data_IF_205247326611
#
_entry.id   IF_205247326611
#
_cell.length_a   1.000
_cell.length_b   1.000
_cell.length_c   1.000
_cell.angle_alpha   90.00
_cell.angle_beta   90.00
_cell.angle_gamma   90.00
#
_symmetry.space_group_name_H-M   'P 1'
#
loop_
_entity.id
_entity.type
_entity.pdbx_description
1 polymer ?
#
# COMPACT_ATOMS: atom_id res chain seq x y z
N UNK A 1 3.39 31.48 41.90
CA UNK A 1 3.52 31.16 40.37
C UNK A 1 4.41 30.60 40.04
N UNK A 2 3.88 29.98 39.79
CA UNK A 2 5.10 28.30 39.27
C UNK A 2 5.63 28.82 38.05
N UNK A 3 6.98 28.23 37.66
CA UNK A 3 7.51 29.16 36.41
C UNK A 3 7.67 27.55 35.69
N UNK A 4 6.93 27.46 34.78
CA UNK A 4 6.94 26.42 33.41
C UNK A 4 8.30 26.05 32.66
N UNK A 5 8.49 24.75 33.42
CA UNK A 5 9.76 23.92 32.90
C UNK A 5 9.79 23.71 31.52
N UNK A 6 10.92 23.68 30.47
CA UNK A 6 10.85 23.39 28.99
C UNK A 6 11.08 22.47 29.05
N UNK A 7 10.03 20.88 28.53
CA UNK A 7 11.33 19.62 28.43
C UNK A 7 11.70 19.99 27.06
N UNK A 8 12.58 19.72 26.90
CA UNK A 8 13.31 19.22 25.70
C UNK A 8 13.22 18.12 25.31
N UNK A 9 12.58 17.19 24.42
CA UNK A 9 12.05 16.23 23.82
C UNK A 9 13.57 15.41 23.39
N UNK A 10 14.20 14.25 23.90
CA UNK A 10 15.14 13.76 23.75
C UNK A 10 14.82 12.27 22.46
N UNK A 11 14.03 13.01 21.25
CA UNK A 11 13.90 12.21 19.96
C UNK A 11 14.79 12.18 18.87
N UNK A 12 15.91 11.90 18.86
CA UNK A 12 16.53 11.94 17.99
C UNK A 12 17.48 10.25 17.97
N UNK A 13 17.99 9.63 18.04
CA UNK A 13 18.50 8.22 18.23
C UNK A 13 17.82 6.87 17.81
N UNK A 14 16.36 6.60 17.53
CA UNK A 14 16.08 5.21 17.23
C UNK A 14 16.12 4.88 15.63
N UNK A 15 16.80 5.84 14.77
CA UNK A 15 17.04 6.16 13.18
C UNK A 15 17.87 5.79 12.70
N UNK A 16 18.60 4.67 13.53
CA UNK A 16 20.00 4.49 12.50
C UNK A 16 20.86 2.55 12.76
N UNK A 17 19.59 1.53 13.09
CA UNK A 17 20.22 0.76 11.95
C UNK A 17 20.27 0.51 10.93
N UNK A 18 21.03 0.99 9.99
CA UNK A 18 21.17 0.80 8.40
C UNK A 18 21.78 -0.58 8.48
N UNK A 19 21.12 -1.79 7.90
CA UNK A 19 21.02 -2.99 7.60
C UNK A 19 22.07 -3.11 6.74
N UNK A 20 23.24 -4.18 8.09
CA UNK A 20 24.53 -4.31 7.25
C UNK A 20 23.97 -5.71 6.12
N UNK A 21 25.37 -5.42 5.13
CA UNK A 21 25.23 -6.27 4.24
C UNK A 21 25.45 -7.60 4.52
N UNK A 22 26.02 -8.36 5.83
CA UNK A 22 25.95 -9.87 6.66
C UNK A 22 24.16 -9.83 6.84
N UNK A 23 23.15 -8.81 7.25
CA UNK A 23 22.11 -9.43 7.65
C UNK A 23 21.11 -10.60 6.47
N UNK A 24 21.77 -10.34 5.58
CA UNK A 24 20.67 -10.70 4.30
C UNK A 24 21.63 -12.00 4.14
N UNK A 25 20.22 -13.42 3.95
CA UNK A 25 20.84 -14.70 3.70
C UNK A 25 21.57 -14.91 2.50
N UNK A 26 22.33 -15.67 2.43
CA UNK A 26 23.31 -16.18 1.51
C UNK A 26 22.46 -17.23 0.86
N UNK A 27 22.04 -16.75 -0.42
CA UNK A 27 21.33 -17.29 -0.68
C UNK A 27 22.40 -18.40 -1.94
N UNK A 28 22.34 -19.66 -1.71
CA UNK A 28 23.09 -20.56 -2.59
C UNK A 28 22.76 -20.90 -3.62
N UNK A 29 23.88 -19.89 -4.66
CA UNK A 29 23.93 -20.01 -6.15
C UNK A 29 24.16 -21.43 -7.03
N UNK A 30 23.44 -22.26 -6.17
CA UNK A 30 23.58 -23.30 -6.94
C UNK A 30 22.72 -23.81 -7.65
N UNK A 31 22.01 -22.91 -9.22
CA UNK A 31 21.53 -23.26 -10.22
C UNK A 31 22.20 -23.27 -11.53
N UNK A 32 21.65 -24.50 -11.88
CA UNK A 32 22.54 -25.26 -13.28
C UNK A 32 22.41 -23.82 -14.42
N UNK A 33 23.62 -23.40 -15.07
CA UNK A 33 23.49 -22.51 -16.10
C UNK A 33 23.11 -23.72 -17.49
N UNK A 34 21.80 -24.09 -17.98
CA UNK A 34 21.34 -24.54 -18.61
C UNK A 34 20.01 -24.12 -19.81
N UNK A 35 20.44 -23.33 -21.09
CA UNK A 35 19.85 -23.02 -22.06
C UNK A 35 18.27 -22.40 -22.06
N UNK A 36 18.01 -21.74 -21.70
CA UNK A 36 17.48 -21.17 -23.24
C UNK A 36 17.52 -19.56 -23.28
N UNK A 37 18.21 -19.32 -24.68
CA UNK A 37 17.82 -18.04 -25.47
C UNK A 37 18.28 -16.61 -24.55
N UNK A 38 19.55 -16.32 -24.97
CA UNK A 38 19.86 -14.91 -25.44
C UNK A 38 19.24 -13.43 -24.15
N UNK A 39 18.25 -13.79 -23.54
CA UNK A 39 18.22 -12.85 -22.12
C UNK A 39 19.40 -12.14 -21.82
N UNK A 40 20.04 -10.69 -21.69
CA UNK A 40 20.81 -10.49 -21.14
C UNK A 40 20.92 -10.60 -19.99
N UNK A 41 21.25 -11.18 -19.05
CA UNK A 41 21.44 -10.71 -17.84
C UNK A 41 22.04 -9.59 -17.34
N UNK A 42 20.70 -8.70 -17.28
CA UNK A 42 21.33 -6.98 -16.42
C UNK A 42 21.52 -7.13 -14.82
N UNK A 43 22.62 -6.95 -14.98
CA UNK A 43 23.06 -7.46 -13.64
C UNK A 43 23.72 -5.50 -12.46
N UNK A 44 22.89 -5.38 -12.11
CA UNK A 44 23.34 -4.14 -11.06
C UNK A 44 24.44 -3.98 -10.42
N UNK A 45 25.37 -3.77 -11.51
CA UNK A 45 27.20 -3.93 -11.47
C UNK A 45 27.70 -3.64 -9.96
N UNK A 46 27.00 -2.86 -9.07
CA UNK A 46 27.68 -2.49 -7.79
C UNK A 46 27.18 -3.53 -6.28
N UNK A 47 26.00 -3.60 -7.02
CA UNK A 47 25.25 -4.92 -5.89
C UNK A 47 25.56 -6.55 -6.09
N UNK A 48 25.97 -6.66 -7.37
CA UNK A 48 25.86 -7.95 -8.22
C UNK A 48 24.94 -8.46 -7.49
N UNK A 49 23.71 -7.69 -8.13
CA UNK A 49 22.33 -8.19 -7.84
C UNK A 49 21.97 -8.81 -9.41
N UNK A 50 21.72 -9.55 -9.86
CA UNK A 50 20.29 -9.87 -11.11
C UNK A 50 19.10 -8.83 -10.80
N UNK A 51 18.56 -8.40 -11.74
CA UNK A 51 17.64 -7.52 -12.24
C UNK A 51 16.44 -8.47 -11.27
N UNK A 52 16.64 -9.47 -11.93
CA UNK A 52 15.10 -10.63 -11.57
C UNK A 52 15.50 -10.28 -9.70
N UNK A 53 16.23 -10.64 -9.42
CA UNK A 53 16.23 -10.40 -8.01
C UNK A 53 15.97 -8.91 -6.94
N UNK A 54 16.02 -8.00 -7.92
CA UNK A 54 15.73 -7.08 -7.68
C UNK A 54 13.97 -7.23 -8.04
N UNK A 55 13.63 -7.30 -9.13
CA UNK A 55 12.02 -7.64 -9.39
C UNK A 55 11.45 -8.20 -8.53
N UNK A 56 11.65 -9.41 -8.13
CA UNK A 56 10.97 -10.22 -7.09
C UNK A 56 11.04 -9.60 -5.72
N UNK A 57 11.92 -9.44 -5.15
CA UNK A 57 12.24 -8.59 -3.85
C UNK A 57 10.93 -7.51 -4.01
N UNK A 58 11.04 -6.27 -5.01
CA UNK A 58 10.14 -5.49 -5.17
C UNK A 58 8.94 -5.52 -5.33
N UNK A 59 8.36 -6.86 -5.78
CA UNK A 59 7.03 -7.74 -5.72
C UNK A 59 6.44 -8.06 -3.99
N UNK A 60 7.76 -8.67 -3.64
CA UNK A 60 7.51 -9.19 -2.44
C UNK A 60 6.93 -7.89 -1.26
N UNK A 61 7.78 -6.88 -1.29
CA UNK A 61 7.53 -5.61 -0.96
C UNK A 61 5.92 -4.75 -0.89
N UNK A 62 5.16 -4.83 -2.16
CA UNK A 62 4.49 -4.46 -2.82
C UNK A 62 4.89 -3.29 -3.84
N UNK A 63 6.42 -2.86 -3.64
CA UNK A 63 7.08 -1.66 -4.03
C UNK A 63 6.93 -2.15 -5.59
N UNK A 64 7.35 -0.90 -6.21
CA UNK A 64 7.17 -1.17 -8.10
C UNK A 64 8.19 -1.88 -8.39
N UNK A 65 7.59 -2.82 -9.65
CA UNK A 65 8.60 -3.81 -10.01
C UNK A 65 9.75 -2.85 -10.88
N UNK A 66 11.03 -3.00 -11.01
CA UNK A 66 12.13 -2.78 -11.88
C UNK A 66 11.68 -2.70 -13.70
N UNK A 67 10.99 -4.09 -14.12
CA UNK A 67 10.25 -3.63 -15.63
C UNK A 67 9.58 -2.69 -15.46
N UNK A 68 8.42 -2.41 -14.41
CA UNK A 68 7.60 -1.14 -14.51
C UNK A 68 8.14 -0.04 -14.98
N UNK A 69 9.38 0.39 -13.75
CA UNK A 69 9.86 1.57 -13.54
C UNK A 69 10.82 2.03 -14.74
N UNK A 70 11.35 1.09 -15.70
CA UNK A 70 11.15 1.29 -17.21
C UNK A 70 10.67 1.40 -18.41
N UNK A 71 9.35 1.18 -18.11
CA UNK A 71 8.24 1.55 -18.82
C UNK A 71 8.13 3.34 -18.80
N UNK A 72 8.12 3.48 -17.35
CA UNK A 72 7.49 4.97 -17.48
C UNK A 72 8.62 5.80 -17.33
N UNK A 73 10.11 5.20 -17.67
CA UNK A 73 11.27 6.13 -17.83
C UNK A 73 10.95 6.15 -19.47
N UNK A 74 11.07 4.74 -20.14
CA UNK A 74 10.28 5.17 -21.65
C UNK A 74 9.43 6.14 -21.97
N UNK A 75 8.53 5.93 -21.16
CA UNK A 75 6.91 6.57 -21.51
C UNK A 75 7.24 8.05 -21.11
N UNK A 76 8.07 8.48 -20.36
CA UNK A 76 8.27 9.93 -19.72
C UNK A 76 9.57 10.44 -20.81
N UNK A 77 10.37 10.22 -21.29
CA UNK A 77 11.33 9.94 -22.63
C UNK A 77 10.52 10.08 -23.81
N UNK A 78 9.31 9.36 -23.98
CA UNK A 78 8.76 9.52 -25.71
C UNK A 78 7.91 10.48 -25.79
N UNK A 79 7.46 11.43 -23.89
CA UNK A 79 6.19 12.10 -24.01
C UNK A 79 4.78 11.31 -24.08
N UNK A 80 4.58 10.37 -23.77
CA UNK A 80 3.61 9.61 -23.86
C UNK A 80 2.87 9.97 -22.72
N UNK A 81 2.20 10.99 -22.44
CA UNK A 81 1.24 10.66 -20.81
C UNK A 81 -0.22 10.70 -20.90
N UNK A 82 -0.43 10.15 -22.44
CA UNK A 82 -1.48 9.19 -22.68
C UNK A 82 -1.99 7.92 -21.78
N UNK A 83 -0.75 7.67 -22.21
CA UNK A 83 -0.54 6.09 -21.82
C UNK A 83 -0.11 6.09 -20.06
N UNK A 84 0.93 6.82 -19.41
CA UNK A 84 1.08 6.96 -17.87
C UNK A 84 -0.31 7.27 -17.41
N UNK A 85 -1.30 8.61 -18.27
CA UNK A 85 -2.55 8.49 -17.08
C UNK A 85 -3.21 7.36 -17.01
N UNK A 86 -3.23 6.62 -18.21
CA UNK A 86 -4.18 5.15 -18.46
C UNK A 86 -3.57 4.17 -17.28
N UNK A 87 -1.96 4.34 -16.79
CA UNK A 87 -1.25 3.11 -16.18
C UNK A 87 -1.73 3.54 -14.69
N UNK A 88 -3.36 3.76 -14.21
CA UNK A 88 -3.70 3.67 -13.06
C UNK A 88 -2.82 4.28 -11.96
N UNK A 89 -1.21 4.05 -11.92
CA UNK A 89 -0.26 4.69 -10.43
C UNK A 89 -0.42 6.10 -10.78
N UNK A 90 -0.70 6.90 -11.07
CA UNK A 90 -0.27 8.06 -10.92
C UNK A 90 -0.86 8.96 -10.84
N UNK A 91 -2.57 8.79 -10.80
CA UNK A 91 -3.74 9.45 -10.60
C UNK A 91 -4.93 8.85 -9.43
N UNK A 92 -5.85 9.73 -8.91
CA UNK A 92 -6.55 9.71 -8.14
C UNK A 92 -7.44 8.62 -8.33
N UNK A 93 -6.93 7.47 -8.08
CA UNK A 93 -8.33 6.07 -8.94
C UNK A 93 -9.28 6.24 -8.66
N UNK A 94 -10.06 6.64 -9.80
CA UNK A 94 -11.37 7.02 -10.01
C UNK A 94 -11.40 8.46 -8.79
N UNK A 95 -12.92 8.71 -8.64
CA UNK A 95 -13.78 8.86 -7.38
C UNK A 95 -13.74 7.91 -6.83
N UNK A 96 -12.41 8.10 -4.95
CA UNK A 96 -12.52 7.06 -4.44
C UNK A 96 -14.06 6.94 -3.50
N UNK A 97 -14.25 5.58 -3.09
CA UNK A 97 -15.66 5.82 -2.71
C UNK A 97 -16.50 6.50 -1.24
N UNK A 98 -15.41 7.37 -1.01
CA UNK A 98 -15.73 8.47 -0.16
C UNK A 98 -15.77 9.63 -0.69
N UNK A 99 -15.09 9.99 -1.86
CA UNK A 99 -15.23 10.80 -2.87
C UNK A 99 -17.05 11.14 -3.35
N UNK A 100 -16.86 9.96 -3.81
CA UNK A 100 -18.53 9.56 -4.72
C UNK A 100 -19.85 9.94 -3.41
N UNK A 101 -19.24 9.25 -1.79
CA UNK A 101 -20.35 8.96 -1.05
C UNK A 101 -19.51 9.53 0.30
N UNK A 102 -19.23 10.76 0.50
CA UNK A 102 -18.91 11.90 1.87
C UNK A 102 -19.17 11.23 2.90
N UNK A 103 -20.59 11.55 2.89
CA UNK A 103 -21.53 10.66 3.93
C UNK A 103 -21.10 9.36 4.68
N UNK A 104 -20.76 8.79 3.78
CA UNK A 104 -20.26 7.25 4.51
C UNK A 104 -19.26 7.43 5.07
N UNK A 105 -18.49 8.08 4.58
CA UNK A 105 -16.79 8.39 5.26
C UNK A 105 -17.08 9.03 6.96
N UNK A 106 -17.69 10.14 6.59
CA UNK A 106 -18.24 10.52 8.16
C UNK A 106 -19.15 9.60 9.19
N UNK A 107 -19.91 8.78 8.71
CA UNK A 107 -20.19 7.87 8.98
C UNK A 107 -19.32 6.57 9.82
N UNK A 108 -18.48 6.35 8.57
CA UNK A 108 -17.66 5.25 9.04
C UNK A 108 -16.64 5.97 10.31
N UNK A 109 -16.14 6.89 10.16
CA UNK A 109 -15.20 7.61 10.95
C UNK A 109 -15.75 7.71 12.73
N UNK A 110 -17.25 7.82 12.76
CA UNK A 110 -17.84 7.94 13.69
C UNK A 110 -18.30 6.45 14.57
N UNK A 111 -18.86 5.43 13.53
CA UNK A 111 -18.52 4.32 13.91
C UNK A 111 -17.32 3.84 14.75
N UNK A 112 -15.93 3.88 14.07
CA UNK A 112 -14.74 3.77 14.22
C UNK A 112 -14.40 4.24 15.82
N UNK A 113 -14.55 5.70 16.01
CA UNK A 113 -14.68 6.34 17.05
C UNK A 113 -15.49 5.65 18.39
N UNK A 114 -16.58 5.35 18.03
CA UNK A 114 -17.43 4.71 19.05
C UNK A 114 -16.78 3.37 19.19
N UNK A 115 -16.51 2.17 18.56
CA UNK A 115 -16.01 1.21 19.03
C UNK A 115 -15.12 1.84 19.68
N UNK A 116 -14.22 2.33 19.53
CA UNK A 116 -12.91 2.64 20.30
C UNK A 116 -12.98 3.19 21.38
N UNK A 117 -14.19 3.69 21.52
CA UNK A 117 -14.30 4.49 22.99
C UNK A 117 -14.42 3.48 23.83
N UNK A 118 -15.34 2.21 23.46
CA UNK A 118 -15.80 0.59 24.28
C UNK A 118 -14.73 0.48 25.03
N UNK A 119 -15.07 0.09 26.10
CA UNK A 119 -13.73 -0.42 27.38
C UNK A 119 -13.27 -2.09 26.43
N UNK A 120 -13.71 -2.69 25.73
CA UNK A 120 -13.32 -3.53 25.18
C UNK A 120 -13.01 -3.54 23.68
N UNK A 121 -11.29 -3.72 23.50
CA UNK A 121 -10.99 -3.22 22.21
C UNK A 121 -10.84 -4.44 21.22
N UNK A 122 -12.79 -4.99 21.03
CA UNK A 122 -12.84 -6.20 20.18
C UNK A 122 -13.42 -5.54 18.56
N UNK A 123 -12.31 -4.47 18.14
CA UNK A 123 -13.08 -3.80 16.82
C UNK A 123 -12.56 -4.62 15.35
N UNK A 124 -12.93 -5.15 14.57
CA UNK A 124 -12.41 -5.91 13.50
C UNK A 124 -13.05 -5.20 12.07
N UNK A 125 -11.56 -5.44 10.92
CA UNK A 125 -12.07 -4.19 9.94
C UNK A 125 -13.36 -5.08 9.41
N UNK A 126 -14.04 -6.17 9.23
CA UNK A 126 -15.38 -6.83 8.85
C UNK A 126 -17.07 -6.59 9.58
N UNK A 127 -16.09 -5.43 10.61
CA UNK A 127 -17.74 -4.82 11.21
C UNK A 127 -17.85 -3.50 10.48
N UNK A 128 -16.63 -2.70 10.55
CA UNK A 128 -16.73 -1.49 9.80
C UNK A 128 -17.09 -1.89 7.65
N UNK A 129 -16.91 -3.23 7.61
CA UNK A 129 -17.25 -3.14 6.17
C UNK A 129 -18.62 -3.31 6.24
N UNK A 130 -19.30 -4.36 6.83
CA UNK A 130 -20.90 -4.76 7.00
C UNK A 130 -21.27 -3.20 7.69
N UNK A 131 -20.57 -2.41 8.46
CA UNK A 131 -21.92 -0.97 8.30
C UNK A 131 -21.39 -0.63 7.61
N UNK A 132 -20.55 -0.15 6.62
CA UNK A 132 -20.65 0.49 5.62
C UNK A 132 -21.31 0.54 4.44
N UNK A 133 -21.84 -1.06 3.80
CA UNK A 133 -22.45 -2.02 3.04
C UNK A 133 -23.80 -1.80 3.70
N UNK A 134 -24.34 -1.38 4.81
CA UNK A 134 -25.41 -1.35 5.02
C UNK A 134 -26.35 0.05 4.81
N UNK A 135 -25.21 0.72 5.45
CA UNK A 135 -25.31 2.66 5.15
C UNK A 135 -25.28 2.89 3.68
N UNK A 136 -24.50 2.20 2.74
CA UNK A 136 -24.61 2.55 1.30
C UNK A 136 -25.93 2.15 1.06
N UNK A 137 -26.39 0.79 0.76
CA UNK A 137 -28.04 0.34 0.50
C UNK A 137 -28.86 1.11 0.77
N UNK A 138 -29.11 1.74 2.50
CA UNK A 138 -29.88 2.64 3.27
C UNK A 138 -29.92 3.83 2.14
N UNK A 139 -28.76 4.52 2.10
CA UNK A 139 -28.70 5.90 1.78
C UNK A 139 -29.25 5.85 0.09
N UNK A 140 -28.52 4.88 -0.44
CA UNK A 140 -28.93 4.67 -2.32
C UNK A 140 -30.34 4.22 -2.31
N UNK A 141 -31.16 3.52 -1.67
CA UNK A 141 -32.57 2.74 -2.05
C UNK A 141 -31.96 1.52 -2.65
N UNK A 142 -30.98 1.02 -2.59
CA UNK A 142 -31.19 -0.22 -3.57
C UNK A 142 -30.87 -1.71 -2.62
N UNK A 143 -31.36 -2.53 -3.14
CA UNK A 143 -31.62 -3.59 -2.06
C UNK A 143 -30.54 -4.61 -2.98
N UNK A 144 -29.84 -5.13 -1.77
CA UNK A 144 -29.02 -6.26 -1.82
C UNK A 144 -29.06 -6.90 -2.70
N UNK A 145 -28.73 -7.69 -3.66
CA UNK A 145 -28.88 -8.79 -4.67
C UNK A 145 -27.81 -10.19 -4.16
N UNK A 146 -26.60 -9.52 -4.18
CA UNK A 146 -25.34 -10.35 -3.61
C UNK A 146 -24.98 -10.40 -2.50
N UNK A 147 -24.31 -11.57 -2.16
CA UNK A 147 -23.59 -11.68 -0.82
C UNK A 147 -22.12 -10.80 -0.50
N UNK A 148 -21.66 -9.73 -1.90
CA UNK A 148 -20.44 -8.95 -1.83
C UNK A 148 -20.59 -7.81 -1.09
N UNK A 149 -19.11 -7.47 -0.58
CA UNK A 149 -19.75 -6.32 -0.10
C UNK A 149 -19.04 -5.00 -0.32
N UNK A 150 -19.93 -4.15 -0.76
CA UNK A 150 -19.59 -2.82 -1.30
C UNK A 150 -17.87 -2.47 -0.88
N UNK A 151 -17.56 -2.57 -0.24
CA UNK A 151 -16.31 -2.44 0.33
C UNK A 151 -15.56 -3.51 0.87
N UNK A 152 -14.68 -3.59 0.74
CA UNK A 152 -14.12 -4.83 0.62
C UNK A 152 -13.65 -4.74 2.36
N UNK A 153 -12.86 -5.91 2.69
CA UNK A 153 -12.47 -5.37 4.09
C UNK A 153 -11.42 -5.00 3.93
N UNK A 154 -10.33 -5.67 3.18
CA UNK A 154 -8.95 -5.35 2.55
C UNK A 154 -8.61 -3.72 2.56
N UNK A 155 -9.98 -3.06 2.28
CA UNK A 155 -10.09 -1.61 1.70
C UNK A 155 -10.56 -1.29 3.06
N UNK A 156 -11.01 -1.54 3.71
CA UNK A 156 -11.52 -0.95 5.51
C UNK A 156 -9.95 -1.01 6.31
N UNK A 157 -9.45 -2.14 6.07
CA UNK A 157 -8.13 -1.78 6.35
C UNK A 157 -7.23 -1.14 6.23
N UNK A 158 -6.94 -0.29 4.93
CA UNK A 158 -6.24 1.11 4.43
C UNK A 158 -6.96 2.32 4.99
N UNK A 159 -8.21 1.91 4.91
CA UNK A 159 -8.84 3.16 5.70
C UNK A 159 -8.32 3.73 7.09
N UNK A 160 -8.39 2.76 7.52
CA UNK A 160 -8.19 2.55 9.16
C UNK A 160 -6.91 2.87 9.47
N UNK A 161 -5.60 3.30 8.52
CA UNK A 161 -4.41 3.38 8.06
C UNK A 161 -4.39 4.84 7.98
N UNK A 162 -4.98 5.36 8.01
CA UNK A 162 -5.09 6.98 7.39
C UNK A 162 -5.47 7.70 8.49
#
# INVERSE_FOLDING_TARGET
MPKRGRRQTQSAEIGKKRWSIEDFPQMDSSDDDNVIGNEKNITLRHFNITWRATDNFMSAVGGMRCMTAQKWAEIFLTGDFEMFVKDDRGGKQGESFFDVHPELEIAAKLYVAEACSQKSAVFKALDLANYIDSQYYELTNTNKSNNELIRSERMCRLDLRR
#
